data_IF_418834069782
#
_entry.id   IF_418834069782
#
_cell.length_a   1.000
_cell.length_b   1.000
_cell.length_c   1.000
_cell.angle_alpha   90.00
_cell.angle_beta   90.00
_cell.angle_gamma   90.00
#
_symmetry.space_group_name_H-M   'P 1'
#
loop_
_entity.id
_entity.type
_entity.pdbx_description
1 polymer ?
#
# COMPACT_ATOMS: atom_id res chain seq x y z
N UNK A 1 5.54 -27.49 3.36
CA UNK A 1 5.62 -26.27 2.65
C UNK A 1 7.19 -24.97 3.39
N UNK A 2 8.23 -24.60 3.27
CA UNK A 2 8.85 -24.36 4.45
C UNK A 2 9.01 -22.52 4.07
N UNK A 3 8.06 -22.23 3.81
CA UNK A 3 8.01 -20.60 3.45
C UNK A 3 6.89 -20.11 3.02
N UNK A 4 6.22 -19.95 3.85
CA UNK A 4 4.71 -19.76 3.09
C UNK A 4 4.31 -17.89 2.72
N UNK A 5 5.11 -17.20 3.87
CA UNK A 5 4.81 -15.63 3.63
C UNK A 5 6.29 -15.41 2.24
N UNK A 6 7.07 -15.91 2.28
CA UNK A 6 7.73 -15.37 1.05
C UNK A 6 7.21 -15.89 -0.42
N UNK A 7 6.84 -16.44 -0.40
CA UNK A 7 5.57 -17.37 -1.43
C UNK A 7 4.77 -16.69 -1.85
N UNK A 8 4.34 -15.29 -0.79
CA UNK A 8 2.86 -14.83 -0.83
C UNK A 8 3.49 -13.49 -1.52
N UNK A 9 4.57 -13.00 -0.57
CA UNK A 9 5.49 -11.85 -1.17
C UNK A 9 5.64 -12.10 -2.49
N UNK A 10 6.29 -13.37 -2.92
CA UNK A 10 6.76 -13.37 -4.81
C UNK A 10 5.23 -13.89 -5.48
N UNK A 11 4.16 -13.95 -5.25
CA UNK A 11 2.78 -14.58 -5.76
C UNK A 11 2.21 -12.61 -5.89
N UNK A 12 2.07 -11.77 -4.98
CA UNK A 12 1.74 -10.83 -4.96
C UNK A 12 2.23 -9.67 -5.89
N UNK A 13 4.03 -9.81 -5.49
CA UNK A 13 4.80 -9.28 -6.84
C UNK A 13 4.73 -8.94 -8.25
N UNK A 14 4.22 -10.52 -8.54
CA UNK A 14 3.56 -10.81 -9.85
C UNK A 14 1.91 -10.40 -9.83
N UNK A 15 1.42 -10.63 -9.20
CA UNK A 15 0.29 -10.68 -9.41
C UNK A 15 -1.35 -9.49 -8.29
N UNK A 16 -0.52 -8.10 -8.27
CA UNK A 16 -0.81 -7.06 -7.48
C UNK A 16 -1.68 -5.90 -8.83
N UNK A 17 -2.10 -6.37 -9.48
CA UNK A 17 -2.77 -5.26 -10.22
C UNK A 17 -4.06 -4.54 -9.65
N UNK A 18 -5.07 -5.42 -8.93
CA UNK A 18 -5.89 -5.62 -8.44
C UNK A 18 -6.12 -5.16 -6.88
N UNK A 19 -4.58 -5.34 -6.12
CA UNK A 19 -4.47 -5.12 -5.00
C UNK A 19 -4.73 -3.74 -3.96
N UNK A 20 -5.46 -3.98 -3.33
CA UNK A 20 -6.10 -2.67 -2.53
C UNK A 20 -5.49 -2.69 -0.78
N UNK A 21 -4.40 -1.92 -0.77
CA UNK A 21 -4.04 -1.63 0.65
C UNK A 21 -5.35 -1.76 1.66
N UNK A 22 -6.47 -0.57 1.28
CA UNK A 22 -7.04 -0.39 2.57
C UNK A 22 -7.99 -1.52 3.48
N UNK A 23 -8.58 -2.96 2.21
CA UNK A 23 -8.62 -3.46 3.53
C UNK A 23 -8.35 -4.27 4.40
N UNK A 24 -6.83 -4.59 3.52
CA UNK A 24 -5.75 -5.34 3.98
C UNK A 24 -5.06 -4.97 5.60
N UNK A 25 -4.99 -3.26 5.44
CA UNK A 25 -4.54 -2.58 6.44
C UNK A 25 -5.67 -2.81 7.63
N UNK A 26 -7.35 -2.90 7.47
CA UNK A 26 -7.84 -3.05 8.53
C UNK A 26 -7.96 -4.42 8.58
N UNK A 27 -7.10 -5.04 8.38
CA UNK A 27 -7.01 -6.64 8.64
C UNK A 27 -8.20 -7.38 8.29
N UNK A 28 -8.34 -9.15 8.68
CA UNK A 28 -9.01 -10.03 7.95
C UNK A 28 -9.96 -10.31 8.01
N UNK A 29 -11.16 -9.35 9.16
CA UNK A 29 -12.59 -9.39 9.17
C UNK A 29 -13.00 -8.66 7.62
N UNK A 30 -12.45 -7.70 7.51
CA UNK A 30 -12.44 -5.92 6.79
C UNK A 30 -12.46 -6.86 5.27
N UNK A 31 -11.07 -7.58 4.96
CA UNK A 31 -10.84 -8.29 3.76
C UNK A 31 -11.60 -9.27 3.52
N UNK A 32 -12.61 -9.82 4.40
CA UNK A 32 -13.53 -11.26 4.42
C UNK A 32 -14.47 -10.13 4.28
N UNK A 33 -15.18 -9.21 4.94
CA UNK A 33 -16.48 -8.53 4.14
C UNK A 33 -16.07 -7.85 2.50
N UNK A 34 -15.02 -7.30 2.51
CA UNK A 34 -15.09 -6.74 1.52
C UNK A 34 -15.51 -7.95 0.11
N UNK A 35 -14.37 -8.89 0.52
CA UNK A 35 -14.80 -10.02 -0.43
C UNK A 35 -16.01 -10.85 -0.27
N UNK A 36 -16.81 -11.12 0.36
CA UNK A 36 -18.65 -11.21 0.66
C UNK A 36 -19.46 -10.47 -0.01
N UNK A 37 -19.51 -8.91 0.42
CA UNK A 37 -19.50 -8.58 -0.56
C UNK A 37 -19.60 -8.45 -2.23
N UNK A 38 -18.46 -8.42 -2.90
CA UNK A 38 -18.30 -8.95 -4.40
C UNK A 38 -18.70 -9.89 -4.72
N UNK A 39 -18.95 -11.11 -4.20
CA UNK A 39 -19.28 -11.91 -4.09
C UNK A 39 -21.13 -12.28 -4.33
N UNK A 40 -21.74 -11.30 -3.67
CA UNK A 40 -22.88 -11.46 -3.40
C UNK A 40 -23.63 -10.91 -4.34
N UNK A 41 -22.81 -9.63 -5.38
CA UNK A 41 -23.05 -9.16 -6.46
C UNK A 41 -23.46 -10.46 -7.34
N UNK A 42 -22.50 -11.51 -7.50
CA UNK A 42 -22.89 -12.61 -8.50
C UNK A 42 -22.47 -12.18 -9.65
N UNK A 43 -23.36 -12.57 -10.84
CA UNK A 43 -22.99 -11.45 -12.18
C UNK A 43 -23.19 -10.10 -12.69
N UNK A 44 -23.66 -9.08 -11.60
CA UNK A 44 -23.54 -8.02 -11.26
C UNK A 44 -22.18 -7.09 -11.19
N UNK A 45 -20.89 -8.00 -10.48
CA UNK A 45 -20.22 -7.58 -10.09
C UNK A 45 -19.36 -7.55 -11.69
N UNK A 46 -18.73 -6.46 -11.79
CA UNK A 46 -17.85 -5.46 -12.73
C UNK A 46 -16.63 -6.90 -12.80
N UNK A 47 -15.55 -6.95 -13.73
CA UNK A 47 -14.85 -7.95 -13.86
C UNK A 47 -13.43 -7.26 -13.66
N UNK A 48 -13.46 -5.75 -12.90
CA UNK A 48 -12.09 -5.34 -11.88
C UNK A 48 -12.74 -5.65 -10.03
N UNK A 49 -13.86 -5.97 -10.43
CA UNK A 49 -14.35 -6.37 -8.93
C UNK A 49 -14.32 -8.12 -8.81
N UNK A 50 -14.40 -8.69 -9.72
CA UNK A 50 -14.10 -10.26 -10.12
C UNK A 50 -12.66 -10.50 -9.43
N UNK A 51 -12.05 -9.62 -10.22
CA UNK A 51 -10.27 -9.90 -9.88
C UNK A 51 -9.53 -9.05 -8.44
N UNK A 52 -10.48 -8.79 -7.94
CA UNK A 52 -10.64 -7.83 -7.05
C UNK A 52 -10.91 -9.02 -5.78
N UNK A 53 -11.82 -9.60 -5.72
CA UNK A 53 -12.22 -10.62 -5.40
C UNK A 53 -11.33 -12.01 -5.46
N UNK A 54 -10.85 -12.36 -6.81
CA UNK A 54 -9.92 -13.16 -6.43
C UNK A 54 -8.21 -13.03 -5.50
N UNK A 55 -8.17 -11.28 -5.63
CA UNK A 55 -6.85 -10.96 -4.95
C UNK A 55 -6.98 -11.10 -3.37
N UNK A 56 -7.87 -10.55 -3.19
CA UNK A 56 -8.57 -10.20 -1.83
C UNK A 56 -9.04 -12.49 -1.11
N UNK A 57 -9.79 -13.14 -1.93
CA UNK A 57 -9.38 -14.82 -1.35
C UNK A 57 -7.88 -15.11 -0.98
N UNK A 58 -7.07 -14.62 -1.69
CA UNK A 58 -5.67 -15.24 -1.64
C UNK A 58 -5.27 -14.56 -0.38
N UNK A 59 -5.48 -12.41 -0.47
CA UNK A 59 -5.17 -12.11 1.14
C UNK A 59 -5.85 -12.45 2.14
N UNK A 60 -6.95 -13.15 2.05
CA UNK A 60 -7.22 -13.70 2.85
C UNK A 60 -7.35 -15.17 3.86
N UNK A 61 -6.74 -15.88 2.49
CA UNK A 61 -5.95 -16.79 3.06
C UNK A 61 -4.60 -16.97 3.75
N UNK A 62 -3.87 -15.61 3.19
CA UNK A 62 -2.69 -15.50 3.91
C UNK A 62 -2.71 -15.24 5.57
N UNK A 63 -3.58 -14.30 5.51
CA UNK A 63 -3.97 -14.18 6.70
C UNK A 63 -4.56 -15.48 7.94
N UNK A 64 -5.25 -16.07 6.95
CA UNK A 64 -5.78 -17.48 7.70
C UNK A 64 -4.77 -18.39 8.23
N UNK A 65 -3.28 -18.19 7.34
CA UNK A 65 -2.54 -19.03 7.64
C UNK A 65 -1.26 -18.10 8.89
N UNK A 66 -1.81 -17.09 9.35
CA UNK A 66 -0.89 -16.08 10.25
C UNK A 66 -0.28 -15.36 9.79
N UNK A 67 0.09 -15.16 8.26
CA UNK A 67 0.55 -13.83 7.84
C UNK A 67 0.32 -12.93 8.17
N UNK A 68 1.20 -11.88 8.38
CA UNK A 68 0.92 -10.21 8.73
C UNK A 68 1.31 -9.59 7.21
N UNK A 69 0.53 -8.50 7.46
CA UNK A 69 0.91 -7.58 6.12
C UNK A 69 1.27 -6.52 6.77
N UNK A 70 2.38 -6.07 6.70
CA UNK A 70 2.81 -4.28 7.66
C UNK A 70 2.65 -3.08 6.47
N UNK A 71 2.41 -2.39 6.94
CA UNK A 71 1.66 -1.22 6.19
C UNK A 71 2.76 -0.19 5.08
N UNK A 72 2.18 0.53 4.42
CA UNK A 72 3.38 1.38 3.60
C UNK A 72 4.53 1.67 4.56
N UNK A 73 5.55 2.25 4.07
CA UNK A 73 6.23 3.04 4.72
C UNK A 73 7.24 3.75 3.89
N UNK A 74 7.39 5.34 3.91
CA UNK A 74 7.64 5.91 2.60
C UNK A 74 9.75 5.32 2.72
N UNK A 75 10.12 4.61 3.48
CA UNK A 75 11.97 4.75 3.31
C UNK A 75 12.14 3.04 3.37
N UNK A 76 11.09 2.31 3.12
CA UNK A 76 11.25 1.10 3.58
C UNK A 76 10.39 0.53 1.94
N UNK A 77 9.20 0.86 1.84
CA UNK A 77 8.16 0.11 0.42
C UNK A 77 8.96 0.43 -0.37
N UNK A 78 9.42 -0.61 -1.54
CA UNK A 78 9.35 -0.81 -2.95
C UNK A 78 8.18 0.21 -3.82
N UNK A 79 8.47 0.34 -4.91
CA UNK A 79 7.43 0.53 -6.12
C UNK A 79 6.37 -0.19 -6.10
N UNK A 80 6.91 -1.48 -6.50
CA UNK A 80 6.03 -2.62 -6.87
C UNK A 80 5.70 -3.68 -6.09
N UNK A 81 6.95 -3.98 -5.19
CA UNK A 81 7.35 -5.31 -5.17
C UNK A 81 7.12 -5.33 -3.17
N UNK A 82 6.07 -6.47 -2.79
CA UNK A 82 5.60 -7.10 -1.98
C UNK A 82 7.28 -7.70 -1.66
N UNK A 83 7.87 -7.02 0.39
CA UNK A 83 9.15 -6.93 0.59
C UNK A 83 8.83 -8.06 1.99
N UNK A 84 10.02 -8.87 2.16
CA UNK A 84 9.62 -9.64 3.33
C UNK A 84 10.58 -8.38 4.45
N UNK A 85 9.79 -8.45 5.57
CA UNK A 85 10.40 -7.62 7.12
C UNK A 85 10.14 -8.32 8.21
N UNK A 86 11.08 -9.27 8.82
CA UNK A 86 10.79 -9.52 10.34
C UNK A 86 9.65 -10.72 9.76
N UNK A 87 9.45 -11.88 8.91
CA UNK A 87 8.89 -12.67 8.49
C UNK A 87 7.33 -12.24 8.13
N UNK A 88 6.80 -10.72 7.99
CA UNK A 88 5.79 -10.19 7.64
C UNK A 88 6.10 -9.76 6.53
N UNK A 89 5.17 -9.25 5.22
CA UNK A 89 5.07 -8.73 3.93
C UNK A 89 4.89 -7.43 4.30
N UNK A 90 6.15 -6.67 3.74
CA UNK A 90 5.53 -5.08 3.82
C UNK A 90 4.85 -4.38 2.22
N UNK A 91 3.91 -4.27 2.12
CA UNK A 91 3.38 -3.25 1.41
C UNK A 91 3.79 -2.20 0.19
N UNK A 92 4.06 -2.93 -1.26
CA UNK A 92 4.56 -1.69 -1.84
C UNK A 92 3.81 -0.61 -1.83
N UNK A 93 4.21 0.72 -2.66
CA UNK A 93 3.82 1.69 -2.95
C UNK A 93 2.05 1.64 -3.94
N UNK A 94 2.85 0.92 -5.09
CA UNK A 94 1.93 0.58 -6.15
C UNK A 94 0.36 -0.60 -5.49
N UNK A 95 0.72 -1.21 -4.21
CA UNK A 95 -0.78 -1.12 -3.44
C UNK A 95 -1.91 -0.10 -3.01
N UNK A 96 -1.20 1.21 -2.97
CA UNK A 96 -2.40 2.16 -2.88
C UNK A 96 -3.03 2.78 -4.30
N UNK A 97 -4.27 2.11 -4.11
CA UNK A 97 -5.23 2.10 -4.75
C UNK A 97 -5.25 3.91 -5.48
N UNK A 98 -5.40 3.82 -7.05
CA UNK A 98 -5.32 4.67 -8.16
C UNK A 98 -3.71 5.69 -8.14
N UNK A 99 -2.99 4.77 -7.56
CA UNK A 99 -1.48 5.51 -7.62
C UNK A 99 -1.10 4.34 -8.80
N UNK A 100 -0.54 4.95 -10.35
CA UNK A 100 0.11 4.43 -11.29
C UNK A 100 1.51 4.26 -11.06
N UNK A 101 2.03 3.21 -11.77
CA UNK A 101 3.47 2.99 -11.27
C UNK A 101 4.56 3.92 -11.85
N UNK A 102 4.39 4.95 -12.34
CA UNK A 102 5.66 6.25 -12.70
C UNK A 102 5.13 7.14 -11.28
N UNK A 103 4.40 7.09 -10.52
CA UNK A 103 4.38 7.98 -8.98
C UNK A 103 4.65 6.84 -8.31
N UNK A 104 4.65 5.64 -8.07
CA UNK A 104 5.06 4.63 -7.26
C UNK A 104 6.41 4.65 -7.33
N UNK A 105 7.01 4.79 -8.68
CA UNK A 105 8.63 4.77 -8.47
C UNK A 105 9.34 6.04 -8.00
N UNK A 106 8.34 7.16 -8.49
CA UNK A 106 8.87 8.76 -7.87
C UNK A 106 8.80 8.92 -6.63
N UNK A 107 7.93 8.23 -5.88
CA UNK A 107 7.75 7.96 -4.05
C UNK A 107 8.92 7.19 -4.12
N UNK A 108 9.67 5.94 -4.82
CA UNK A 108 10.54 5.01 -4.21
C UNK A 108 12.00 6.37 -4.10
N UNK A 109 12.09 7.08 -5.53
CA UNK A 109 13.40 7.49 -5.85
C UNK A 109 13.72 9.26 -5.42
N UNK A 110 12.16 9.52 -4.49
CA UNK A 110 12.47 10.77 -4.13
C UNK A 110 12.92 10.45 -2.82
N UNK A 111 12.78 9.23 -1.97
CA UNK A 111 13.24 9.21 -0.44
C UNK A 111 15.35 9.30 -0.83
N UNK A 112 15.82 9.50 -2.11
CA UNK A 112 17.06 9.22 -2.16
C UNK A 112 17.55 10.69 -1.53
N UNK A 113 16.85 11.72 -1.72
CA UNK A 113 17.18 12.75 -1.72
C UNK A 113 17.05 13.32 0.07
N UNK A 114 16.98 12.22 0.66
CA UNK A 114 17.32 12.44 2.24
C UNK A 114 15.60 12.30 2.82
N UNK A 115 15.87 13.27 4.41
CA UNK A 115 14.33 12.51 5.14
C UNK A 115 13.46 14.17 4.79
N UNK A 116 12.22 13.74 4.45
CA UNK A 116 11.02 14.29 4.15
C UNK A 116 10.42 15.24 5.19
N UNK A 117 10.42 16.42 4.93
CA UNK A 117 10.14 17.41 6.16
C UNK A 117 8.65 17.57 5.98
N UNK A 118 8.14 17.51 4.93
CA UNK A 118 6.80 17.98 5.56
C UNK A 118 5.48 16.67 3.87
N UNK A 119 4.39 17.06 4.06
CA UNK A 119 4.28 16.41 3.01
C UNK A 119 4.00 17.04 1.50
N UNK A 120 4.33 18.83 1.74
CA UNK A 120 4.55 19.58 0.35
C UNK A 120 5.97 18.94 0.14
N UNK A 121 6.86 19.03 0.61
CA UNK A 121 8.22 18.62 0.55
C UNK A 121 8.41 17.19 -0.29
N UNK A 122 7.74 15.82 0.03
CA UNK A 122 7.17 14.64 -0.75
C UNK A 122 6.51 14.63 -1.86
N UNK A 123 5.49 15.72 -1.74
CA UNK A 123 4.64 15.64 -3.23
C UNK A 123 5.93 16.71 -3.89
N UNK A 124 6.27 17.75 -3.48
CA UNK A 124 7.30 18.18 -4.71
C UNK A 124 8.99 17.40 -5.10
N UNK A 125 9.02 16.49 -4.59
CA UNK A 125 10.00 15.22 -5.09
C UNK A 125 9.76 14.44 -5.26
N UNK A 126 8.50 13.84 -5.29
CA UNK A 126 8.05 12.48 -6.00
C UNK A 126 7.62 13.07 -6.62
N UNK A 127 6.76 13.99 -6.90
CA UNK A 127 5.03 14.42 -8.20
C UNK A 127 3.84 14.18 -7.75
N UNK A 128 3.74 13.07 -6.78
CA UNK A 128 2.46 12.55 -6.52
C UNK A 128 1.16 12.85 -6.46
N UNK A 129 0.19 13.60 -6.68
CA UNK A 129 -0.89 14.01 -6.27
C UNK A 129 -1.23 14.27 -4.90
N UNK A 130 -2.49 15.36 -4.83
CA UNK A 130 -2.51 15.88 -3.61
C UNK A 130 -3.40 14.94 -3.03
N UNK A 131 -4.41 13.76 -3.77
CA UNK A 131 -5.12 12.92 -3.55
C UNK A 131 -4.18 11.19 -3.22
N UNK A 132 -3.12 10.94 -3.97
CA UNK A 132 -2.08 9.79 -3.20
C UNK A 132 -1.33 10.33 -1.42
N UNK A 133 -1.18 11.60 -1.41
CA UNK A 133 -0.35 12.07 -0.39
C UNK A 133 -1.69 11.63 0.80
N UNK A 134 -3.05 12.28 0.62
CA UNK A 134 -4.14 11.89 1.25
C UNK A 134 -4.89 10.51 1.71
N UNK A 135 -4.51 9.24 0.43
CA UNK A 135 -4.63 8.00 0.55
C UNK A 135 -3.20 7.27 1.40
N UNK A 136 -1.84 7.81 1.18
CA UNK A 136 -0.87 7.33 2.08
C UNK A 136 -1.09 7.70 3.26
N UNK A 137 -1.55 8.92 3.91
CA UNK A 137 -2.14 9.36 5.05
C UNK A 137 -3.05 8.54 5.92
N UNK A 138 -3.75 8.01 4.99
CA UNK A 138 -5.46 7.10 5.76
C UNK A 138 -4.58 5.84 5.46
N UNK A 139 -3.63 5.14 5.03
CA UNK A 139 -3.04 3.95 4.81
C UNK A 139 -1.81 3.71 6.04
N UNK A 140 -1.35 5.54 6.98
CA UNK A 140 -0.69 5.45 7.78
C UNK A 140 0.69 6.08 7.47
N UNK A 141 0.75 5.60 6.26
CA UNK A 141 2.34 5.92 5.73
C UNK A 141 2.84 7.35 5.66
N UNK A 142 2.35 8.23 6.17
CA UNK A 142 3.10 9.13 6.40
C UNK A 142 3.46 9.63 8.11
N UNK A 143 2.85 8.75 8.99
CA UNK A 143 2.86 8.86 10.40
C UNK A 143 2.66 10.84 10.95
N UNK A 144 3.59 11.25 11.43
CA UNK A 144 3.63 12.58 11.73
C UNK A 144 4.22 13.66 11.13
N UNK A 145 4.41 13.38 9.32
CA UNK A 145 4.52 13.96 9.00
C UNK A 145 3.83 15.28 8.69
N UNK A 146 4.51 16.67 8.70
CA UNK A 146 3.65 17.73 8.82
C UNK A 146 2.76 18.18 7.94
N UNK A 147 1.68 18.65 7.28
CA UNK A 147 0.93 19.01 6.27
C UNK A 147 2.11 19.97 5.38
N UNK A 148 2.68 20.91 5.90
CA UNK A 148 3.36 21.99 5.15
C UNK A 148 4.75 22.08 5.21
N UNK A 149 5.54 22.81 4.38
CA UNK A 149 7.19 23.02 5.02
C UNK A 149 6.74 24.51 5.74
N UNK A 150 6.35 24.89 6.88
CA UNK A 150 6.49 25.66 7.33
C UNK A 150 7.97 26.28 7.68
N UNK A 151 8.76 27.11 6.99
CA UNK A 151 9.83 27.58 7.10
C UNK A 151 9.07 28.39 8.88
N UNK A 152 10.06 27.69 9.89
CA UNK A 152 10.33 28.78 11.12
C UNK A 152 11.44 29.50 10.66
N UNK A 153 11.72 30.31 9.93
CA UNK A 153 12.05 31.39 9.65
C UNK A 153 12.43 32.28 10.37
N UNK A 154 13.36 32.59 11.69
CA UNK A 154 13.92 33.25 12.37
C UNK A 154 12.88 33.52 13.57
N UNK A 155 13.12 33.57 14.82
CA UNK A 155 13.02 33.77 16.13
C UNK A 155 14.61 34.53 16.48
N UNK A 156 14.82 35.61 16.15
CA UNK A 156 16.16 36.52 16.36
C UNK A 156 15.34 37.90 16.81
#
# INVERSE_FOLDING_TARGET
>A
MHRPAEYYAAYFTVRSDDFDAEPVMQGKSAVKRKLDEIRLKGKEASAKEQSQAETLHIVYEAMARGIEFLPIHLYKSHAYQFLMEDGRIRLPFSSVKGLGGAAAQGLMDARNAGEFISCDDLQARSGISKTVVESLRQLGALGELPSTSQMTLFGL
#
